data_IF_581356641256
#
_entry.id   IF_581356641256
#
_cell.length_a   1.000
_cell.length_b   1.000
_cell.length_c   1.000
_cell.angle_alpha   90.00
_cell.angle_beta   90.00
_cell.angle_gamma   90.00
#
_symmetry.space_group_name_H-M   'P 1'
#
loop_
_entity.id
_entity.type
_entity.pdbx_description
1 polymer ?
#
# COMPACT_ATOMS: atom_id res chain seq x y z
N UNK A 1 -6.99 26.96 -25.94
CA UNK A 1 -5.70 25.60 -25.90
C UNK A 1 -4.88 26.13 -24.41
N UNK A 2 -5.10 24.90 -23.41
CA UNK A 2 -4.50 24.67 -22.05
C UNK A 2 -3.12 24.61 -22.62
N UNK A 3 -2.09 24.86 -22.02
CA UNK A 3 -0.66 24.09 -22.30
C UNK A 3 -0.87 23.43 -21.20
N UNK A 4 -0.25 22.03 -21.70
CA UNK A 4 0.11 20.78 -21.07
C UNK A 4 1.40 21.21 -20.47
N UNK A 5 0.91 21.30 -19.25
CA UNK A 5 2.54 21.24 -18.50
C UNK A 5 2.54 20.08 -18.26
N UNK A 6 4.15 19.85 -18.78
CA UNK A 6 4.83 18.36 -19.51
C UNK A 6 4.97 17.47 -17.96
N UNK A 7 4.96 15.88 -18.27
CA UNK A 7 4.54 15.35 -16.74
C UNK A 7 6.37 15.12 -15.98
N UNK A 8 7.61 15.73 -16.99
CA UNK A 8 8.83 16.43 -16.65
C UNK A 8 8.47 16.93 -15.17
N UNK A 9 7.96 17.52 -14.86
CA UNK A 9 7.54 18.78 -13.58
C UNK A 9 7.11 17.41 -12.35
N UNK A 10 6.42 16.52 -12.26
CA UNK A 10 5.74 16.00 -11.22
C UNK A 10 6.44 14.60 -10.96
N UNK A 11 7.80 14.24 -11.63
CA UNK A 11 8.63 12.92 -11.59
C UNK A 11 7.31 11.93 -10.90
N UNK A 12 6.45 11.76 -12.15
CA UNK A 12 5.54 10.42 -12.13
C UNK A 12 5.68 9.89 -12.83
N UNK A 13 6.78 8.78 -12.46
CA UNK A 13 7.45 7.52 -13.19
C UNK A 13 6.61 6.14 -12.92
N UNK A 14 5.48 5.77 -13.83
CA UNK A 14 4.89 4.52 -14.13
C UNK A 14 5.97 2.79 -13.83
N UNK A 15 5.50 2.77 -12.78
CA UNK A 15 5.96 1.37 -12.43
C UNK A 15 5.32 -0.03 -12.99
N UNK A 16 6.11 -0.64 -13.88
CA UNK A 16 5.81 -1.84 -14.64
C UNK A 16 4.75 -2.76 -13.91
N UNK A 17 4.05 -3.48 -14.35
CA UNK A 17 3.30 -4.17 -13.18
C UNK A 17 4.07 -5.07 -12.83
N UNK A 18 4.92 -6.01 -13.63
CA UNK A 18 5.95 -7.10 -13.44
C UNK A 18 6.42 -6.91 -12.00
N UNK A 19 7.18 -5.63 -12.41
CA UNK A 19 8.19 -5.18 -11.46
C UNK A 19 7.55 -5.04 -9.63
N UNK A 20 5.98 -4.10 -9.71
CA UNK A 20 5.52 -4.25 -8.15
C UNK A 20 5.19 -5.70 -7.96
N UNK A 21 3.93 -6.29 -9.19
CA UNK A 21 4.61 -8.18 -8.78
C UNK A 21 5.33 -8.65 -7.96
N UNK A 22 6.77 -8.69 -9.08
CA UNK A 22 7.89 -9.31 -8.09
C UNK A 22 8.11 -8.88 -6.62
N UNK A 23 7.90 -6.97 -6.37
CA UNK A 23 8.42 -6.83 -5.15
C UNK A 23 7.09 -6.91 -4.00
N UNK A 24 6.25 -6.47 -4.17
CA UNK A 24 5.01 -7.11 -3.61
C UNK A 24 5.21 -8.12 -3.07
N UNK A 25 5.32 -9.29 -3.99
CA UNK A 25 5.01 -10.71 -3.41
C UNK A 25 6.81 -11.37 -2.31
N UNK A 26 7.50 -10.70 -2.87
CA UNK A 26 8.23 -11.12 -1.94
C UNK A 26 8.45 -10.24 -0.73
N UNK A 27 7.93 -8.53 -0.37
CA UNK A 27 7.56 -8.23 0.70
C UNK A 27 6.44 -8.79 1.96
N UNK A 28 5.40 -9.44 0.75
CA UNK A 28 4.43 -10.33 1.58
C UNK A 28 5.40 -11.68 2.00
N UNK A 29 6.08 -12.50 1.34
CA UNK A 29 6.29 -13.86 1.53
C UNK A 29 7.40 -13.48 2.83
N UNK A 30 8.20 -12.81 2.81
CA UNK A 30 9.28 -12.48 3.40
C UNK A 30 8.45 -11.93 4.77
N UNK A 31 7.30 -11.18 4.86
CA UNK A 31 6.69 -10.92 6.69
C UNK A 31 5.91 -12.51 6.83
N UNK A 32 5.40 -13.09 6.13
CA UNK A 32 4.59 -13.93 6.55
C UNK A 32 5.59 -14.61 7.07
N UNK A 33 6.40 -15.44 6.81
CA UNK A 33 7.95 -16.32 6.89
C UNK A 33 8.91 -16.31 7.38
N UNK A 34 9.18 -14.78 7.63
CA UNK A 34 10.49 -14.58 8.06
C UNK A 34 11.88 -15.56 7.93
N UNK A 35 11.41 -16.06 6.15
CA UNK A 35 13.06 -16.41 5.74
C UNK A 35 12.89 -15.71 4.37
N UNK A 36 14.38 -16.00 3.93
CA UNK A 36 14.58 -15.14 2.59
C UNK A 36 14.67 -15.70 1.70
N UNK A 37 14.91 -17.49 2.12
CA UNK A 37 15.81 -18.41 0.90
C UNK A 37 14.72 -18.84 -0.08
N UNK A 38 14.74 -18.88 -1.66
CA UNK A 38 14.39 -19.29 -2.83
C UNK A 38 12.99 -20.04 -2.82
N UNK A 39 11.74 -18.86 -2.94
CA UNK A 39 10.55 -19.13 -2.82
C UNK A 39 9.94 -19.59 -4.31
N UNK A 40 9.70 -20.47 -4.08
CA UNK A 40 8.05 -20.69 -5.41
C UNK A 40 6.76 -20.78 -3.82
N UNK A 41 5.52 -19.77 -4.13
CA UNK A 41 4.32 -19.71 -4.06
C UNK A 41 4.30 -21.27 -3.56
N UNK A 42 4.44 -22.19 -4.31
CA UNK A 42 3.73 -23.59 -4.71
C UNK A 42 4.14 -24.90 -3.01
N UNK A 43 5.54 -23.85 -2.47
CA UNK A 43 6.17 -24.73 -1.49
C UNK A 43 5.64 -24.66 -0.14
N UNK A 44 5.58 -23.03 -0.33
CA UNK A 44 4.62 -22.84 1.24
C UNK A 44 3.61 -22.70 1.33
N UNK A 45 2.63 -23.18 -0.11
CA UNK A 45 1.30 -23.03 0.18
C UNK A 45 0.84 -25.01 0.41
N UNK A 46 1.66 -25.49 0.39
CA UNK A 46 1.44 -26.93 1.10
C UNK A 46 1.62 -26.88 2.35
N UNK A 47 0.12 -25.60 2.80
CA UNK A 47 0.07 -25.86 4.50
C UNK A 47 -1.05 -27.01 5.29
N UNK A 48 -0.14 -27.56 5.64
CA UNK A 48 -1.28 -28.59 7.15
C UNK A 48 -2.09 -27.88 7.39
N UNK A 49 -3.63 -28.55 8.13
CA UNK A 49 -4.62 -27.83 8.25
C UNK A 49 -4.31 -26.82 9.44
N UNK A 50 -2.87 -27.15 10.44
CA UNK A 50 -2.59 -26.46 11.40
C UNK A 50 -1.67 -25.13 11.16
N UNK A 51 -1.28 -25.11 9.77
CA UNK A 51 -0.82 -23.66 9.48
C UNK A 51 -1.94 -23.11 9.07
N UNK A 52 -3.12 -23.32 8.32
CA UNK A 52 -3.91 -22.70 7.31
C UNK A 52 -4.62 -21.99 8.54
N UNK A 53 -4.73 -21.59 9.57
CA UNK A 53 -5.85 -20.83 10.74
C UNK A 53 -4.58 -19.41 11.25
N UNK A 54 -3.21 -20.11 10.83
CA UNK A 54 -2.10 -19.08 11.58
C UNK A 54 -1.73 -18.55 10.66
N UNK A 55 -1.93 -18.60 9.36
CA UNK A 55 -1.92 -17.70 7.77
C UNK A 55 -2.77 -16.88 7.58
N UNK A 56 -3.89 -17.61 8.10
CA UNK A 56 -5.18 -16.48 7.47
C UNK A 56 -5.21 -15.71 8.62
N UNK A 57 -4.90 -15.46 10.03
CA UNK A 57 -4.97 -14.37 10.71
C UNK A 57 -3.94 -13.57 10.94
N UNK A 58 -2.53 -14.75 9.90
CA UNK A 58 -1.18 -13.28 9.80
C UNK A 58 -1.89 -12.60 8.37
N UNK A 59 -2.29 -13.03 7.48
CA UNK A 59 -2.89 -12.53 6.65
C UNK A 59 -4.06 -11.31 6.94
N UNK A 60 -4.78 -11.63 7.79
CA UNK A 60 -6.18 -10.81 8.39
C UNK A 60 -5.26 -9.41 8.90
N UNK A 61 -4.78 -9.58 9.34
CA UNK A 61 -3.93 -8.77 10.51
C UNK A 61 -2.58 -7.70 9.43
N UNK A 62 -2.34 -7.78 8.54
CA UNK A 62 -1.36 -7.39 7.73
C UNK A 62 -1.95 -6.00 7.00
N UNK A 63 -1.12 -4.92 7.01
CA UNK A 63 -1.10 -3.69 7.03
C UNK A 63 -0.17 -3.32 6.31
N UNK A 64 -0.48 -3.19 4.79
CA UNK A 64 0.52 -2.46 3.96
C UNK A 64 0.19 -1.07 3.08
N UNK A 65 1.19 -0.27 3.37
CA UNK A 65 1.30 1.46 2.93
C UNK A 65 1.73 1.09 1.68
N UNK A 66 1.57 1.87 1.03
CA UNK A 66 2.29 2.81 -0.25
C UNK A 66 2.28 4.42 0.06
N UNK A 67 3.11 5.10 0.39
CA UNK A 67 2.81 6.37 1.08
C UNK A 67 2.94 7.47 0.09
N UNK A 68 3.21 6.87 -1.43
CA UNK A 68 3.07 7.87 -2.33
C UNK A 68 2.66 7.04 -3.97
N UNK A 69 1.48 6.82 -3.78
CA UNK A 69 1.02 5.50 -4.35
C UNK A 69 0.44 5.59 -5.77
N UNK A 70 0.31 7.11 -6.42
CA UNK A 70 0.07 7.41 -7.91
C UNK A 70 -0.98 6.48 -7.76
N UNK A 71 -1.38 5.66 -8.73
CA UNK A 71 -2.53 5.10 -9.51
C UNK A 71 -2.86 3.81 -8.88
N UNK A 72 -2.12 3.06 -7.35
CA UNK A 72 -2.23 2.16 -6.79
C UNK A 72 -1.29 1.19 -7.22
N UNK A 73 -0.51 1.08 -7.90
CA UNK A 73 -0.04 -0.19 -8.96
C UNK A 73 0.37 -1.37 -7.89
N UNK A 74 1.26 -1.22 -6.32
CA UNK A 74 1.79 -1.73 -5.63
C UNK A 74 0.63 -1.79 -4.92
N UNK A 75 -0.56 -1.29 -4.09
CA UNK A 75 -1.76 -1.42 -3.70
C UNK A 75 -2.64 -2.28 -4.15
N UNK A 76 -2.96 -2.35 -5.82
CA UNK A 76 -3.79 -3.33 -6.66
C UNK A 76 -3.17 -4.53 -6.38
N UNK A 77 -1.72 -4.93 -6.91
CA UNK A 77 -0.97 -5.84 -6.78
C UNK A 77 -0.79 -6.90 -5.40
N UNK A 78 -0.71 -6.13 -4.32
CA UNK A 78 -1.10 -6.49 -3.16
C UNK A 78 -2.22 -7.04 -2.88
N UNK A 79 -3.54 -6.61 -3.53
CA UNK A 79 -4.77 -7.16 -3.03
C UNK A 79 -4.85 -8.22 -3.75
N UNK A 80 -4.41 -8.43 -5.40
CA UNK A 80 -4.45 -10.12 -5.85
C UNK A 80 -3.81 -11.25 -5.41
N UNK A 81 -2.22 -10.26 -4.57
CA UNK A 81 -1.28 -11.54 -4.27
C UNK A 81 -2.16 -11.77 -2.80
N UNK A 82 -2.64 -11.06 -1.86
CA UNK A 82 -3.55 -11.85 -0.54
C UNK A 82 -4.71 -12.19 -1.17
N UNK A 83 -5.70 -11.98 -1.82
CA UNK A 83 -6.91 -12.63 -2.33
C UNK A 83 -6.26 -13.93 -3.13
N UNK A 84 -5.57 -14.42 -3.43
CA UNK A 84 -5.09 -15.19 -4.37
C UNK A 84 -4.64 -16.60 -2.95
N UNK A 85 -3.50 -15.74 -1.90
CA UNK A 85 -3.44 -16.28 -0.25
C UNK A 85 -4.61 -17.36 0.02
N UNK A 86 -5.51 -15.76 0.04
CA UNK A 86 -7.03 -16.40 1.39
C UNK A 86 -7.45 -17.56 0.04
N UNK A 87 -7.70 -17.72 -1.14
CA UNK A 87 -8.39 -18.50 -2.21
C UNK A 87 -7.81 -19.92 -1.74
N UNK A 88 -6.53 -20.12 -1.79
CA UNK A 88 -5.57 -20.98 -1.56
C UNK A 88 -5.91 -21.66 -0.22
N UNK A 89 -5.50 -20.94 0.91
CA UNK A 89 -6.21 -21.63 2.36
C UNK A 89 -7.44 -22.51 1.91
N UNK A 90 -8.83 -21.25 1.41
CA UNK A 90 -10.07 -22.30 1.20
C UNK A 90 -10.51 -22.99 0.78
N UNK A 91 -8.66 -23.17 -0.36
CA UNK A 91 -9.26 -24.80 -1.01
C UNK A 91 -8.68 -25.87 -0.09
N UNK A 92 -7.64 -25.60 0.70
CA UNK A 92 -6.59 -26.43 1.54
C UNK A 92 -8.20 -26.52 3.13
N UNK A 93 -9.03 -25.57 3.06
CA UNK A 93 -10.03 -26.26 4.29
C UNK A 93 -11.02 -26.49 4.14
N UNK A 94 -10.99 -27.88 3.60
CA UNK A 94 -12.51 -28.51 3.09
C UNK A 94 -13.51 -28.67 4.39
N UNK A 95 -13.36 -28.39 5.49
CA UNK A 95 -14.57 -27.92 6.42
C UNK A 95 -15.24 -26.52 6.70
N UNK A 96 -14.44 -25.66 5.99
CA UNK A 96 -15.35 -24.25 6.03
C UNK A 96 -15.49 -23.95 4.92
N UNK A 97 -17.05 -23.28 5.00
CA UNK A 97 -17.50 -22.59 4.17
C UNK A 97 -16.85 -21.86 3.43
N UNK A 98 -17.13 -21.73 2.18
CA UNK A 98 -16.30 -20.49 1.41
C UNK A 98 -16.53 -19.52 1.22
N UNK A 99 -16.19 -18.18 1.67
CA UNK A 99 -16.50 -16.91 1.52
C UNK A 99 -16.80 -16.96 0.17
N UNK A 100 -17.81 -15.66 0.09
CA UNK A 100 -17.58 -15.25 -1.50
C UNK A 100 -16.47 -14.07 -1.89
N UNK A 101 -16.08 -14.08 -2.87
CA UNK A 101 -15.06 -13.84 -3.58
C UNK A 101 -15.32 -11.43 -3.16
N UNK A 102 -15.94 -11.78 -3.38
CA UNK A 102 -16.58 -10.06 -2.94
C UNK A 102 -16.02 -9.64 -1.52
N UNK A 103 -16.75 -10.53 -0.71
CA UNK A 103 -16.15 -10.14 0.86
C UNK A 103 -14.87 -10.29 0.84
N UNK A 104 -14.57 -10.91 0.37
CA UNK A 104 -13.13 -11.21 0.63
C UNK A 104 -11.98 -9.96 0.50
N UNK A 105 -12.55 -9.80 -0.52
CA UNK A 105 -12.03 -8.54 -1.41
C UNK A 105 -12.19 -6.83 -0.77
N UNK A 106 -13.68 -6.91 -0.57
CA UNK A 106 -13.84 -5.60 0.23
C UNK A 106 -13.29 -5.61 1.77
N UNK A 107 -13.02 -6.96 2.84
CA UNK A 107 -12.09 -6.79 3.96
C UNK A 107 -10.74 -6.37 3.30
N UNK A 108 -10.15 -7.08 2.46
CA UNK A 108 -8.86 -6.85 1.79
C UNK A 108 -8.38 -5.63 2.04
N UNK A 109 -9.57 -4.95 1.21
CA UNK A 109 -8.80 -3.43 0.41
C UNK A 109 -8.95 -2.39 1.84
N UNK A 110 -9.99 -2.80 2.93
CA UNK A 110 -10.86 -2.19 3.95
C UNK A 110 -9.46 -2.07 5.37
N UNK A 111 -9.27 -3.02 5.56
CA UNK A 111 -8.32 -3.38 6.36
C UNK A 111 -6.55 -3.82 6.14
N UNK A 112 -6.54 -4.24 5.03
CA UNK A 112 -4.75 -4.23 4.90
C UNK A 112 -4.19 -3.48 3.99
N UNK A 113 -4.88 -2.70 2.81
CA UNK A 113 -4.77 -2.06 1.86
C UNK A 113 -4.74 -0.18 2.48
N UNK A 114 -3.34 0.67 2.37
CA UNK A 114 -3.51 1.76 2.87
C UNK A 114 -2.65 2.49 1.94
N UNK A 115 -3.17 3.72 1.12
CA UNK A 115 -2.33 4.38 0.23
C UNK A 115 -2.24 6.23 0.97
N UNK A 116 -1.22 6.58 0.10
CA UNK A 116 -1.54 8.40 0.37
C UNK A 116 -0.72 8.59 -0.76
N UNK A 117 -1.55 9.71 -1.46
CA UNK A 117 -0.93 10.46 -2.75
C UNK A 117 -1.40 12.02 -2.50
N UNK A 118 -0.64 12.72 -2.72
CA UNK A 118 -0.30 14.01 -2.81
C UNK A 118 -1.07 14.83 -3.93
N UNK A 119 -1.65 14.20 -5.27
CA UNK A 119 -2.25 14.68 -5.90
C UNK A 119 -3.60 14.62 -5.94
N UNK A 120 -4.25 16.06 -5.10
CA UNK A 120 -6.28 15.77 -4.94
C UNK A 120 -6.76 15.73 -5.87
N UNK A 121 -6.04 16.08 -7.33
CA UNK A 121 -6.95 15.52 -8.58
C UNK A 121 -7.37 14.29 -8.46
N UNK A 122 -6.05 13.48 -8.93
CA UNK A 122 -6.43 12.22 -8.80
C UNK A 122 -6.91 11.11 -7.90
N UNK A 123 -6.70 11.42 -6.98
CA UNK A 123 -7.06 10.46 -5.97
C UNK A 123 -8.88 9.94 -5.90
N UNK A 124 -9.74 10.74 -6.39
CA UNK A 124 -10.86 10.07 -6.42
C UNK A 124 -11.07 9.19 -8.11
N UNK A 125 -10.63 9.48 -9.04
CA UNK A 125 -10.69 8.45 -10.44
C UNK A 125 -9.22 7.58 -9.79
N UNK A 126 -8.28 7.32 -9.23
CA UNK A 126 -7.57 6.23 -8.58
C UNK A 126 -8.20 5.51 -7.98
N UNK A 127 -9.12 6.11 -6.93
CA UNK A 127 -9.92 4.90 -6.20
C UNK A 127 -10.84 4.49 -7.07
N UNK A 128 -11.63 5.11 -7.75
CA UNK A 128 -12.55 4.42 -8.92
C UNK A 128 -12.01 2.83 -9.48
N UNK A 129 -10.68 3.43 -10.17
CA UNK A 129 -10.27 2.50 -10.89
C UNK A 129 -9.67 1.75 -10.52
N UNK A 130 -9.55 1.59 -8.73
CA UNK A 130 -8.67 0.36 -8.04
C UNK A 130 -10.06 -0.37 -7.99
N UNK A 131 -11.23 0.08 -7.19
CA UNK A 131 -12.61 -0.76 -7.09
C UNK A 131 -13.11 -1.33 -8.29
N UNK A 132 -13.09 -0.27 -9.75
CA UNK A 132 -13.59 -1.27 -10.85
C UNK A 132 -12.89 -2.14 -11.19
N UNK A 133 -11.53 -2.16 -11.00
CA UNK A 133 -10.69 -3.33 -10.93
C UNK A 133 -10.50 -4.38 -10.75
N UNK A 134 -11.34 -4.71 -9.32
CA UNK A 134 -12.28 -5.80 -8.28
C UNK A 134 -13.16 -6.08 -8.70
N UNK A 135 -13.95 -5.24 -9.14
CA UNK A 135 -15.83 -5.41 -9.62
C UNK A 135 -16.01 -5.39 -8.36
N UNK A 136 -15.87 -4.56 -7.13
CA UNK A 136 -16.38 -4.36 -6.03
C UNK A 136 -17.41 -3.23 -6.23
N UNK A 137 -18.77 -3.10 -5.47
CA UNK A 137 -19.83 -1.79 -5.76
C UNK A 137 -18.99 -1.02 -4.37
N UNK A 138 -18.82 -0.22 -5.08
CA UNK A 138 -18.35 0.92 -4.58
C UNK A 138 -19.90 1.95 -3.87
N UNK A 139 -20.08 1.39 -2.48
CA UNK A 139 -21.55 1.82 -1.99
C UNK A 139 -21.12 2.52 -0.94
N UNK A 140 -19.90 3.26 -0.74
CA UNK A 140 -19.55 4.17 0.30
C UNK A 140 -17.74 4.49 0.06
N UNK A 141 -17.41 5.72 0.32
CA UNK A 141 -15.87 6.10 0.19
C UNK A 141 -15.27 5.81 1.01
N UNK A 142 -15.66 4.48 2.04
CA UNK A 142 -14.79 3.64 3.18
C UNK A 142 -13.95 2.72 2.21
N UNK A 143 -14.50 2.50 1.12
CA UNK A 143 -13.67 1.16 0.27
C UNK A 143 -12.75 1.77 -0.15
N UNK A 144 -12.10 3.22 -0.38
CA UNK A 144 -11.39 4.03 -0.86
C UNK A 144 -9.54 3.59 0.07
N UNK A 145 -8.92 2.57 -0.73
CA UNK A 145 -7.59 2.88 -0.14
C UNK A 145 -6.60 3.99 -0.31
N UNK A 146 -7.01 4.65 -1.12
CA UNK A 146 -5.99 5.77 -1.02
C UNK A 146 -6.56 7.02 -0.90
N UNK A 147 -5.56 7.55 0.25
CA UNK A 147 -6.09 8.70 0.68
C UNK A 147 -5.43 10.14 0.25
N UNK A 148 -5.48 11.44 0.33
CA UNK A 148 -5.33 12.83 0.30
C UNK A 148 -4.13 13.08 1.40
N UNK A 149 -3.24 13.17 0.78
CA UNK A 149 -1.89 14.28 1.78
C UNK A 149 -0.69 13.76 1.63
N UNK A 150 0.34 14.72 2.27
CA UNK A 150 1.55 14.13 1.87
C UNK A 150 2.37 13.58 2.70
N UNK A 151 2.38 12.20 2.80
CA UNK A 151 2.74 11.34 3.87
C UNK A 151 4.32 12.01 4.59
N UNK A 152 5.06 12.79 3.87
CA UNK A 152 6.10 13.26 5.16
C UNK A 152 6.44 14.46 5.69
N UNK A 153 4.94 15.04 5.69
CA UNK A 153 4.13 15.74 7.04
C UNK A 153 3.19 16.31 7.32
N UNK A 154 3.68 16.31 8.39
CA UNK A 154 2.75 16.05 9.72
C UNK A 154 2.00 17.06 10.20
N UNK A 155 2.58 18.15 9.87
CA UNK A 155 2.53 19.26 10.85
C UNK A 155 1.54 20.27 9.80
N UNK A 156 0.49 20.46 10.46
CA UNK A 156 -1.11 21.49 9.76
C UNK A 156 -0.88 22.85 9.77
N UNK A 157 0.73 23.13 9.71
CA UNK A 157 1.13 24.66 9.19
C UNK A 157 1.08 24.30 7.60
N UNK A 158 1.51 23.20 6.88
CA UNK A 158 1.74 22.74 5.84
C UNK A 158 0.77 22.81 4.64
N UNK A 159 0.56 22.80 3.68
CA UNK A 159 -0.63 22.48 3.07
C UNK A 159 -0.49 20.99 2.77
N UNK A 160 -1.40 19.93 2.62
CA UNK A 160 -1.45 18.42 2.30
C UNK A 160 -0.87 17.92 3.49
N UNK A 161 -0.68 18.37 4.75
CA UNK A 161 -0.53 17.39 5.66
C UNK A 161 -1.20 16.46 5.97
N UNK A 162 -0.36 15.23 6.22
CA UNK A 162 -1.11 13.95 6.57
C UNK A 162 -0.88 13.88 7.96
N UNK A 163 -2.12 13.75 9.02
CA UNK A 163 -2.19 13.30 9.93
C UNK A 163 -2.39 11.72 10.40
N UNK A 164 -1.09 10.97 10.46
CA UNK A 164 -1.53 9.34 10.42
C UNK A 164 -1.80 9.41 11.64
N UNK A 165 -1.89 9.51 12.83
CA UNK A 165 -2.64 9.21 14.09
C UNK A 165 -4.01 9.81 14.07
N UNK A 166 -4.68 10.19 13.74
CA UNK A 166 -5.64 10.34 12.82
C UNK A 166 -6.35 9.94 11.98
N UNK A 167 -5.70 9.29 10.71
CA UNK A 167 -5.75 9.23 9.56
C UNK A 167 -6.02 7.15 9.86
N UNK A 168 -5.27 7.03 10.56
CA UNK A 168 -4.78 5.16 11.08
C UNK A 168 -4.85 5.04 12.49
N UNK A 169 -5.07 5.78 12.86
CA UNK A 169 -5.21 5.30 14.65
C UNK A 169 -5.06 4.41 14.96
N UNK A 170 -5.58 3.32 15.04
CA UNK A 170 -5.21 1.61 15.28
C UNK A 170 -3.96 1.45 14.71
N UNK A 171 -3.72 1.27 13.60
CA UNK A 171 -2.31 0.83 12.65
C UNK A 171 -1.42 1.53 13.86
N UNK A 172 -0.64 2.67 14.30
CA UNK A 172 0.26 3.66 14.54
C UNK A 172 -0.15 3.34 16.02
N UNK A 173 -0.77 3.25 16.55
CA UNK A 173 -0.81 2.62 18.36
C UNK A 173 -0.17 1.37 17.93
N UNK A 174 -0.63 0.69 17.06
CA UNK A 174 -0.47 -1.12 17.51
C UNK A 174 1.20 -1.16 16.25
N UNK A 175 2.32 -0.08 16.57
CA UNK A 175 3.77 -0.18 15.88
C UNK A 175 3.56 0.19 14.85
N UNK A 176 2.76 0.75 13.75
CA UNK A 176 2.94 1.21 12.31
C UNK A 176 2.15 0.17 11.17
N UNK A 177 2.88 0.39 10.42
CA UNK A 177 2.47 -0.56 9.34
C UNK A 177 3.69 -1.89 8.99
N UNK A 178 2.60 -3.13 9.03
CA UNK A 178 4.11 -4.06 8.49
C UNK A 178 4.79 -4.10 7.15
N UNK A 179 3.90 -3.86 6.15
CA UNK A 179 5.28 -3.56 4.99
C UNK A 179 4.85 -1.81 4.44
N UNK A 180 5.87 -1.32 4.27
CA UNK A 180 5.50 0.30 3.47
C UNK A 180 6.33 -0.10 2.02
N UNK A 181 5.56 -0.28 1.10
CA UNK A 181 6.26 -0.33 -0.27
C UNK A 181 5.63 0.40 -1.63
N UNK A 182 6.22 1.32 -2.35
CA UNK A 182 5.87 2.00 -3.16
C UNK A 182 6.99 2.45 -4.03
N UNK A 183 6.98 3.18 -4.83
CA UNK A 183 7.92 4.02 -5.90
C UNK A 183 7.56 5.68 -5.67
N UNK A 184 8.30 5.89 -4.74
CA UNK A 184 7.96 7.53 -4.71
C UNK A 184 8.74 8.24 -5.45
N UNK A 185 8.32 9.49 -5.88
CA UNK A 185 8.74 10.66 -6.91
C UNK A 185 10.23 11.02 -7.06
N UNK A 186 10.82 11.14 -8.38
CA UNK A 186 11.60 11.18 -8.35
C UNK A 186 12.60 13.28 -9.03
N UNK A 187 13.20 13.93 -8.33
CA UNK A 187 13.39 15.00 -8.54
C UNK A 187 12.53 15.73 -8.26
N UNK A 188 11.77 15.50 -6.77
CA UNK A 188 10.73 16.52 -6.20
C UNK A 188 11.40 17.95 -5.55
N UNK A 189 11.10 18.94 -5.50
CA UNK A 189 11.67 20.34 -4.73
C UNK A 189 11.27 20.04 -3.18
N UNK A 190 12.11 19.70 -2.52
CA UNK A 190 12.35 19.50 -1.00
C UNK A 190 12.56 20.85 -0.67
N UNK A 191 13.16 21.89 -0.90
CA UNK A 191 13.27 23.18 -0.40
C UNK A 191 12.70 23.57 0.55
N UNK A 192 11.19 24.01 0.33
CA UNK A 192 10.01 24.43 0.92
C UNK A 192 9.90 23.40 2.21
N UNK A 193 10.41 22.26 2.15
CA UNK A 193 10.33 21.25 3.48
C UNK A 193 11.47 20.96 4.38
N UNK A 194 12.72 21.27 4.12
CA UNK A 194 14.25 20.86 4.07
C UNK A 194 13.88 21.58 5.76
N UNK A 195 13.57 22.84 6.07
CA UNK A 195 13.73 23.08 7.74
C UNK A 195 12.95 22.21 8.37
N UNK A 196 11.67 21.86 7.80
CA UNK A 196 10.47 21.15 8.84
C UNK A 196 11.24 19.43 8.60
N UNK A 197 11.98 19.14 7.78
CA UNK A 197 12.41 17.84 7.51
C UNK A 197 13.89 17.75 8.15
N UNK A 198 14.89 18.28 8.54
CA UNK A 198 15.73 18.90 9.28
C UNK A 198 15.62 18.39 10.73
N UNK A 199 14.63 19.42 10.97
CA UNK A 199 13.78 19.27 13.08
C UNK A 199 13.66 18.19 13.21
N UNK A 200 12.30 17.64 12.34
CA UNK A 200 12.05 16.07 12.62
C UNK A 200 12.62 15.14 12.71
N UNK A 201 13.98 14.75 11.13
CA UNK A 201 14.52 13.80 11.68
C UNK A 201 15.86 14.00 11.08
N UNK A 202 16.89 15.07 12.53
CA UNK A 202 18.02 15.21 12.47
C UNK A 202 19.16 14.40 11.96
N UNK A 203 18.59 12.92 11.98
CA UNK A 203 19.45 11.73 12.36
C UNK A 203 20.01 11.47 10.69
N UNK A 204 18.49 11.79 9.79
CA UNK A 204 18.67 11.11 8.45
C UNK A 204 18.46 12.50 7.44
N UNK A 205 18.06 13.49 8.09
CA UNK A 205 17.82 14.71 6.86
C UNK A 205 19.07 15.48 7.19
N UNK A 206 20.43 15.53 6.46
CA UNK A 206 21.98 15.68 6.10
C UNK A 206 22.04 15.65 4.77
N UNK A 207 22.65 16.53 4.18
CA UNK A 207 23.17 16.76 2.81
C UNK A 207 22.52 17.57 2.29
N UNK A 208 22.70 17.02 0.82
CA UNK A 208 21.44 17.82 0.05
C UNK A 208 20.07 16.73 -0.21
N UNK A 209 18.95 17.57 -0.29
CA UNK A 209 17.76 16.60 -0.28
C UNK A 209 17.42 16.28 -1.65
N UNK A 210 17.45 14.65 -2.11
CA UNK A 210 17.12 14.44 -3.19
C UNK A 210 15.73 13.76 -2.83
N UNK A 211 14.31 13.45 -3.49
CA UNK A 211 13.38 12.36 -3.37
C UNK A 211 13.68 11.07 -3.50
N UNK A 212 15.46 10.99 -4.04
CA UNK A 212 16.00 9.75 -4.11
C UNK A 212 17.36 9.31 -3.39
N UNK A 213 17.87 10.55 -2.24
CA UNK A 213 19.12 10.61 -1.85
C UNK A 213 19.92 11.51 -2.98
#
# INVERSE_FOLDING_TARGET
>A
MHPQRNKHDIGEYYTPKSIAYYLTLKAILYYLNNEMESYSLEKELNLNKKATSVWREKISNLNILDPSCGDGVFLKTATTILFDLNRKLDNNDTLSEKRSDKLVLEELITHNIHGVDINKYKIKKSNLDFINEFKIDAIDSKLYPIKYGNALIEDSEFPSYFNWNKEYKSIMKDGGFDIIIGNPPWGADMNKYKSYLCSKYPRIAFGQFDSFA
#
